data_IF_263652034456
#
_entry.id   IF_263652034456
#
_cell.length_a   1.000
_cell.length_b   1.000
_cell.length_c   1.000
_cell.angle_alpha   90.00
_cell.angle_beta   90.00
_cell.angle_gamma   90.00
#
_symmetry.space_group_name_H-M   'P 1'
#
loop_
_entity.id
_entity.type
_entity.pdbx_description
1 polymer ?
#
# COMPACT_ATOMS: atom_id res chain seq x y z
N UNK A 1 -13.40 5.46 -11.55
CA UNK A 1 -14.01 4.17 -10.74
C UNK A 1 -12.01 3.70 -10.54
N UNK A 2 -11.62 2.51 -9.34
CA UNK A 2 -10.72 2.72 -9.06
C UNK A 2 -10.47 1.39 -9.87
N UNK A 3 -8.94 1.40 -10.36
CA UNK A 3 -8.08 0.81 -11.14
C UNK A 3 -6.70 0.64 -11.19
N UNK A 4 -6.32 1.22 -10.15
CA UNK A 4 -4.74 0.79 -9.43
C UNK A 4 -4.61 1.38 -7.92
N UNK A 5 -3.78 0.20 -7.55
CA UNK A 5 -2.78 0.10 -6.24
C UNK A 5 -2.31 1.75 -6.92
N UNK A 6 -2.34 2.42 -5.81
CA UNK A 6 -1.68 3.94 -6.54
C UNK A 6 0.00 3.39 -5.82
N UNK A 7 -0.26 2.90 -4.85
CA UNK A 7 0.56 3.18 -3.78
C UNK A 7 0.50 2.25 -2.14
N UNK A 8 1.12 2.27 -1.56
CA UNK A 8 1.31 1.45 -0.19
C UNK A 8 2.20 2.15 1.11
N UNK A 9 1.60 2.38 2.17
CA UNK A 9 2.70 3.65 2.75
C UNK A 9 3.40 2.64 4.10
N UNK A 10 4.21 2.56 4.25
CA UNK A 10 5.26 2.06 5.28
C UNK A 10 5.45 3.28 6.58
N UNK A 11 4.61 3.08 7.81
CA UNK A 11 5.11 4.11 9.11
C UNK A 11 6.32 4.11 9.73
N UNK A 12 7.18 4.79 9.51
CA UNK A 12 8.78 4.62 10.10
C UNK A 12 9.07 6.05 11.65
N UNK A 13 9.85 5.51 12.07
CA UNK A 13 10.16 6.65 13.22
C UNK A 13 10.82 7.48 12.65
N UNK A 14 12.01 7.48 12.21
CA UNK A 14 13.13 7.65 11.49
C UNK A 14 13.54 7.57 10.09
N UNK A 15 12.80 8.54 9.07
CA UNK A 15 13.25 8.44 8.10
C UNK A 15 14.15 8.29 7.03
N UNK A 16 15.55 8.45 7.42
CA UNK A 16 17.21 8.31 6.96
C UNK A 16 17.50 7.05 7.27
N UNK A 17 17.24 6.33 8.26
CA UNK A 17 17.43 5.14 8.61
C UNK A 17 16.71 4.00 7.67
N UNK A 18 15.24 3.94 7.51
CA UNK A 18 14.60 3.54 6.88
C UNK A 18 14.90 3.64 5.57
N UNK A 19 15.06 4.71 5.07
CA UNK A 19 15.57 4.89 3.45
C UNK A 19 17.03 4.03 2.89
N UNK A 20 18.10 3.98 4.01
CA UNK A 20 19.33 2.99 4.15
C UNK A 20 18.81 1.95 4.02
N UNK A 21 17.82 1.21 4.73
CA UNK A 21 17.23 -0.40 5.02
C UNK A 21 16.60 -0.41 3.61
N UNK A 22 15.56 -0.05 2.88
CA UNK A 22 15.20 -0.05 1.85
C UNK A 22 16.02 0.12 0.65
N UNK A 23 16.63 0.89 0.60
CA UNK A 23 17.84 1.21 -0.09
C UNK A 23 17.98 -0.44 -0.68
N UNK A 24 18.82 -0.59 0.87
CA UNK A 24 19.42 -2.24 0.53
C UNK A 24 18.33 -3.25 0.26
N UNK A 25 17.14 -3.13 0.53
CA UNK A 25 15.79 -4.11 0.13
C UNK A 25 16.20 -4.08 -1.65
N UNK A 26 15.46 -2.77 -2.14
CA UNK A 26 15.06 -2.55 -3.03
C UNK A 26 16.49 -2.87 -4.10
N UNK A 27 17.70 -2.74 -3.56
CA UNK A 27 18.68 -2.48 -4.36
C UNK A 27 18.89 -1.05 -5.16
N UNK A 28 17.93 -0.02 -5.03
CA UNK A 28 17.88 1.76 -5.37
C UNK A 28 17.47 2.76 -4.80
N UNK A 29 17.84 3.43 -4.64
CA UNK A 29 17.63 4.42 -3.52
C UNK A 29 16.01 5.66 -4.37
N UNK A 30 15.70 5.87 -3.27
CA UNK A 30 14.00 6.60 -3.70
C UNK A 30 14.53 7.98 -4.76
N UNK A 31 13.25 8.36 -5.36
CA UNK A 31 13.73 8.84 -6.37
C UNK A 31 13.02 10.26 -6.28
N UNK A 32 12.37 10.43 -4.91
CA UNK A 32 11.65 11.33 -4.16
C UNK A 32 12.12 11.25 -2.51
N UNK A 33 12.52 12.50 -1.97
CA UNK A 33 12.79 12.87 -0.93
C UNK A 33 12.04 14.29 -0.73
N UNK A 34 10.62 14.41 0.30
CA UNK A 34 10.19 15.38 0.16
C UNK A 34 9.29 15.36 1.59
N UNK A 35 8.49 16.69 1.76
CA UNK A 35 7.51 17.05 2.92
C UNK A 35 6.40 17.30 2.15
N UNK A 36 4.91 17.14 3.44
CA UNK A 36 4.01 17.21 3.04
C UNK A 36 3.89 18.48 4.58
N UNK A 37 4.06 19.94 4.29
CA UNK A 37 4.02 20.80 5.44
C UNK A 37 3.09 20.73 6.03
N UNK A 38 1.91 20.92 5.11
CA UNK A 38 0.43 21.38 6.26
C UNK A 38 0.07 20.23 7.02
N UNK A 39 0.95 18.97 6.36
CA UNK A 39 0.43 17.79 7.07
C UNK A 39 1.59 16.98 8.19
N UNK A 40 2.66 18.29 8.05
CA UNK A 40 3.58 17.66 9.45
C UNK A 40 4.29 16.51 9.00
N UNK A 41 4.88 16.25 8.09
CA UNK A 41 4.79 14.67 7.62
C UNK A 41 6.08 14.87 6.38
N UNK A 42 6.98 13.88 6.48
CA UNK A 42 8.02 13.54 5.69
C UNK A 42 8.02 12.42 5.42
N UNK A 43 8.55 12.02 3.83
CA UNK A 43 8.45 10.81 2.66
C UNK A 43 9.47 10.89 1.89
N UNK A 44 9.73 9.30 1.74
CA UNK A 44 10.45 8.73 0.62
C UNK A 44 10.08 7.75 -0.18
N UNK A 45 10.13 8.17 -2.24
CA UNK A 45 9.31 7.36 -2.59
C UNK A 45 10.16 6.00 -3.56
N UNK A 46 9.76 4.89 -3.52
CA UNK A 46 10.57 4.58 -4.21
C UNK A 46 9.79 3.60 -5.39
N UNK A 47 10.20 4.10 -6.61
CA UNK A 47 9.25 3.90 -7.79
C UNK A 47 8.95 2.11 -8.20
N UNK A 48 8.13 1.88 -8.24
CA UNK A 48 7.91 0.36 -8.83
C UNK A 48 7.07 0.66 -10.44
N UNK A 49 7.58 -0.39 -11.29
CA UNK A 49 6.72 -0.70 -12.72
C UNK A 49 5.41 -0.33 -12.60
N UNK A 50 4.73 -0.71 -11.28
CA UNK A 50 2.70 -0.77 -11.42
C UNK A 50 2.48 0.00 -10.22
N UNK A 51 3.38 0.30 -9.47
CA UNK A 51 2.74 1.56 -8.16
C UNK A 51 4.36 1.94 -7.64
N UNK A 52 3.90 2.39 -6.23
CA UNK A 52 5.45 3.15 -5.58
C UNK A 52 5.61 2.70 -4.23
N UNK A 53 5.98 2.43 -3.16
CA UNK A 53 6.12 2.62 -2.19
C UNK A 53 6.77 3.27 -1.43
N UNK A 54 5.66 4.40 -0.30
CA UNK A 54 6.17 5.23 1.03
C UNK A 54 6.26 5.21 1.65
N UNK A 55 7.77 5.52 2.03
CA UNK A 55 8.36 5.84 3.40
C UNK A 55 7.80 7.25 3.68
N UNK A 56 7.09 6.84 5.28
CA UNK A 56 6.03 8.13 5.69
C UNK A 56 6.76 8.72 7.21
N UNK A 57 7.46 9.36 7.54
CA UNK A 57 7.52 9.72 8.87
C UNK A 57 6.84 10.91 9.50
N UNK A 58 6.62 11.15 10.79
CA UNK A 58 6.47 12.59 11.44
C UNK A 58 7.30 13.40 11.19
N UNK A 59 7.12 14.99 10.61
CA UNK A 59 7.92 16.08 10.87
C UNK A 59 7.19 16.78 11.73
N UNK A 60 7.49 17.20 12.97
CA UNK A 60 6.96 18.09 13.70
C UNK A 60 5.95 18.15 13.79
N UNK A 61 4.69 19.09 13.94
CA UNK A 61 3.22 19.12 14.37
C UNK A 61 2.12 19.21 12.95
N UNK A 62 1.40 18.55 13.34
CA UNK A 62 0.23 18.85 12.05
C UNK A 62 -0.56 16.92 12.61
N UNK A 63 -1.46 17.32 11.45
CA UNK A 63 -2.78 16.14 11.75
C UNK A 63 -1.81 14.58 11.08
N UNK A 64 -1.08 14.67 10.34
CA UNK A 64 -0.48 13.74 9.83
C UNK A 64 0.62 13.07 10.29
N UNK A 65 1.42 13.95 11.32
CA UNK A 65 2.70 13.73 12.57
C UNK A 65 2.01 13.35 13.57
N UNK A 66 0.60 13.62 14.05
CA UNK A 66 0.15 12.90 15.17
C UNK A 66 -0.72 11.65 14.56
N UNK A 67 -1.33 11.38 13.89
CA UNK A 67 -1.61 9.99 13.37
C UNK A 67 -0.15 9.13 12.89
N UNK A 68 0.99 9.46 12.45
CA UNK A 68 2.06 8.60 12.28
C UNK A 68 2.00 8.59 13.79
N UNK A 69 2.47 9.20 14.70
CA UNK A 69 3.33 9.15 16.21
C UNK A 69 1.98 7.80 17.11
N UNK A 70 0.70 8.35 16.87
CA UNK A 70 -0.60 7.57 17.28
C UNK A 70 -0.46 5.97 16.67
N UNK A 71 -0.20 6.14 15.05
CA UNK A 71 0.36 4.57 14.97
C UNK A 71 1.86 3.99 15.20
N UNK A 72 2.83 4.50 15.45
CA UNK A 72 4.10 4.07 15.64
C UNK A 72 3.66 3.34 17.14
N UNK A 73 3.10 4.34 18.08
CA UNK A 73 2.80 4.08 19.30
C UNK A 73 1.86 2.70 20.00
N UNK A 74 1.15 2.27 18.79
CA UNK A 74 0.30 1.41 19.01
C UNK A 74 0.23 0.58 18.19
N UNK A 75 0.72 0.48 17.02
CA UNK A 75 1.48 -0.98 16.02
C UNK A 75 2.72 -0.89 16.03
N UNK A 76 3.75 -0.01 16.04
CA UNK A 76 5.11 0.17 15.47
C UNK A 76 5.53 0.36 14.27
N UNK A 77 6.23 0.35 14.33
CA UNK A 77 7.18 0.31 12.47
C UNK A 77 6.65 -0.80 11.51
N UNK A 78 6.22 -0.32 10.20
CA UNK A 78 5.62 -1.22 9.06
C UNK A 78 4.52 -0.93 8.16
N UNK A 79 4.52 -1.77 7.61
CA UNK A 79 3.38 -1.53 6.71
C UNK A 79 1.66 -0.91 7.43
N UNK A 80 1.28 -0.04 6.85
CA UNK A 80 0.38 1.10 7.35
C UNK A 80 -0.97 1.23 6.74
N UNK A 81 -0.39 1.43 5.27
CA UNK A 81 -1.47 2.22 4.73
C UNK A 81 -1.66 1.43 3.12
N UNK A 82 -2.95 1.52 2.63
CA UNK A 82 -3.41 0.92 1.17
C UNK A 82 -4.01 2.09 0.16
N UNK A 83 -3.52 2.27 -0.38
CA UNK A 83 -3.85 3.73 -1.11
C UNK A 83 -4.46 2.98 -2.96
N UNK A 84 -5.46 3.30 -3.20
CA UNK A 84 -6.15 3.08 -4.42
C UNK A 84 -6.39 4.52 -5.24
N UNK A 85 -5.80 4.27 -6.53
CA UNK A 85 -6.24 5.00 -7.37
C UNK A 85 -6.79 5.31 -8.30
N UNK A 86 -7.64 6.57 -8.86
CA UNK A 86 -8.46 6.84 -9.75
C UNK A 86 -8.47 7.84 -10.61
N UNK A 87 -8.81 7.92 -11.95
CA UNK A 87 -8.54 9.09 -12.50
C UNK A 87 -10.09 10.34 -12.28
N UNK A 88 -10.98 9.48 -11.94
CA UNK A 88 -12.29 10.40 -11.30
C UNK A 88 -12.51 10.74 -9.93
N UNK A 89 -12.04 11.41 -8.70
CA UNK A 89 -12.09 10.88 -7.57
C UNK A 89 -13.48 11.56 -7.40
N UNK A 90 -13.74 12.25 -7.76
CA UNK A 90 -15.23 13.39 -7.66
C UNK A 90 -16.03 12.08 -7.76
N UNK A 91 -16.72 11.48 -9.35
CA UNK A 91 -16.62 10.22 -9.78
C UNK A 91 -17.37 9.03 -8.41
N UNK A 92 -16.30 8.60 -8.07
CA UNK A 92 -15.77 7.74 -7.12
C UNK A 92 -16.46 8.52 -5.70
N UNK A 93 -16.05 9.90 -4.99
CA UNK A 93 -17.01 10.20 -3.98
C UNK A 93 -18.60 10.18 -3.96
N UNK A 94 -18.89 10.42 -4.98
CA UNK A 94 -20.45 10.79 -5.86
C UNK A 94 -21.47 9.32 -5.57
N UNK A 95 -20.55 8.42 -5.65
CA UNK A 95 -20.78 6.97 -6.12
C UNK A 95 -20.82 6.54 -4.32
N UNK A 96 -20.29 6.87 -3.38
CA UNK A 96 -20.32 6.19 -2.28
C UNK A 96 -21.21 7.12 -1.85
N UNK A 97 -21.54 8.10 -1.88
CA UNK A 97 -22.76 8.77 -0.97
C UNK A 97 -24.30 8.43 -1.74
N UNK A 98 -24.33 8.13 -3.15
CA UNK A 98 -25.55 7.40 -3.72
C UNK A 98 -25.30 6.26 -3.57
N UNK A 99 -24.64 5.32 -2.20
CA UNK A 99 -24.26 4.21 -1.63
C UNK A 99 -24.87 4.25 -0.40
N UNK A 100 -25.34 5.22 0.09
CA UNK A 100 -25.75 5.92 1.23
C UNK A 100 -24.39 5.81 2.27
N UNK A 101 -23.17 5.90 1.88
CA UNK A 101 -21.77 5.98 2.76
C UNK A 101 -21.53 7.40 2.62
N UNK A 102 -21.09 8.27 4.56
CA UNK A 102 -20.91 9.20 4.24
C UNK A 102 -19.58 9.19 4.19
N UNK A 103 -19.58 10.36 2.55
CA UNK A 103 -17.90 10.48 2.66
C UNK A 103 -17.30 11.58 2.93
N UNK A 104 -16.10 11.15 3.22
CA UNK A 104 -15.11 13.12 3.39
C UNK A 104 -15.50 13.30 2.60
N UNK A 105 -14.69 15.08 2.66
CA UNK A 105 -14.35 16.11 2.11
C UNK A 105 -13.21 15.99 1.30
N UNK A 106 -12.99 16.22 -0.28
CA UNK A 106 -11.67 16.42 -1.10
C UNK A 106 -10.69 16.74 -0.30
N UNK A 107 -9.69 16.51 -0.33
CA UNK A 107 -8.34 17.47 0.52
C UNK A 107 -7.70 17.24 -1.08
N UNK A 108 -6.77 18.79 -1.22
CA UNK A 108 -5.89 18.90 -2.06
C UNK A 108 -4.63 18.60 -1.10
N UNK A 109 -3.57 17.95 -1.86
CA UNK A 109 -2.64 17.94 -1.17
C UNK A 109 -1.88 18.28 -2.38
N UNK A 110 -0.37 18.72 -1.57
CA UNK A 110 1.11 19.22 -2.56
C UNK A 110 2.05 18.38 -1.76
N UNK A 111 2.90 18.05 -2.63
CA UNK A 111 4.35 17.29 -2.14
C UNK A 111 5.72 18.49 -2.77
N UNK A 112 6.94 18.50 -2.16
CA UNK A 112 7.94 19.24 -2.92
C UNK A 112 9.67 18.48 -2.67
N UNK A 113 9.92 18.09 -3.64
CA UNK A 113 10.18 16.94 -3.30
C UNK A 113 12.13 18.30 -3.33
N UNK A 114 13.35 17.72 -2.04
CA UNK A 114 14.03 18.47 -1.52
C UNK A 114 15.44 18.53 -2.22
N UNK A 115 15.53 17.46 -3.22
CA UNK A 115 16.91 17.39 -4.05
C UNK A 115 16.56 18.19 -5.49
N UNK A 116 15.43 17.65 -5.96
CA UNK A 116 15.27 18.76 -7.99
C UNK A 116 13.75 19.79 -7.22
N UNK A 117 13.23 20.05 -6.37
CA UNK A 117 12.58 21.41 -5.96
C UNK A 117 11.18 20.83 -7.22
N UNK A 118 10.86 19.67 -7.42
CA UNK A 118 9.67 19.40 -8.28
C UNK A 118 8.76 19.52 -7.70
N UNK A 119 7.56 19.74 -7.81
CA UNK A 119 6.26 19.95 -6.93
C UNK A 119 5.04 18.89 -7.86
N UNK A 120 4.88 17.93 -7.24
CA UNK A 120 3.18 17.29 -7.14
C UNK A 120 2.11 17.74 -6.36
N UNK A 121 0.93 17.41 -6.79
CA UNK A 121 -0.08 17.54 -6.50
C UNK A 121 -1.18 16.76 -6.82
N UNK A 122 -2.16 16.29 -5.70
CA UNK A 122 -3.11 15.29 -5.88
C UNK A 122 -4.49 15.66 -4.96
N UNK A 123 -5.77 14.71 -5.73
CA UNK A 123 -6.69 15.09 -4.19
C UNK A 123 -6.71 13.70 -3.65
N UNK A 124 -7.05 13.87 -2.27
CA UNK A 124 -7.33 12.73 -1.72
C UNK A 124 -8.85 12.70 -0.94
N UNK A 125 -8.97 11.57 -1.12
CA UNK A 125 -10.50 10.82 -0.15
C UNK A 125 -10.12 9.73 1.03
N UNK A 126 -10.13 10.74 1.77
CA UNK A 126 -9.58 9.74 3.33
C UNK A 126 -11.16 9.19 3.59
N UNK A 127 -11.16 7.62 3.90
CA UNK A 127 -12.09 6.54 4.33
C UNK A 127 -12.43 6.78 5.74
N UNK A 128 -13.14 6.61 6.40
CA UNK A 128 -13.35 6.54 8.14
C UNK A 128 -12.93 4.88 7.99
N UNK A 129 -12.28 4.74 9.00
CA UNK A 129 -11.92 3.37 9.50
C UNK A 129 -13.05 2.50 9.80
N UNK A 130 -14.11 2.70 10.20
CA UNK A 130 -15.63 2.09 10.59
C UNK A 130 -15.74 1.89 8.77
N UNK A 131 -15.81 2.15 8.09
CA UNK A 131 -15.74 1.65 6.60
C UNK A 131 -14.75 1.11 6.11
N UNK A 132 -13.17 1.13 6.32
CA UNK A 132 -12.03 0.60 5.75
C UNK A 132 -11.80 -0.89 6.81
N UNK A 133 -12.84 -0.91 7.48
CA UNK A 133 -12.84 -2.00 8.89
C UNK A 133 -11.38 -2.30 9.68
N UNK A 134 -10.77 -1.20 9.90
CA UNK A 134 -9.54 -0.78 10.39
C UNK A 134 -8.52 -0.74 9.93
N UNK A 135 -8.43 -0.71 8.36
CA UNK A 135 -7.19 0.01 7.57
C UNK A 135 -7.17 1.19 7.61
N UNK A 136 -5.99 1.47 7.11
CA UNK A 136 -5.69 2.96 6.79
C UNK A 136 -5.83 2.66 5.13
N UNK A 137 -7.12 3.42 4.51
CA UNK A 137 -7.03 3.43 3.25
C UNK A 137 -7.94 5.08 2.80
N UNK A 138 -7.06 5.22 1.71
CA UNK A 138 -7.87 6.51 1.11
C UNK A 138 -7.63 6.35 -0.43
N UNK A 139 -8.32 7.37 -0.86
CA UNK A 139 -8.02 7.35 -2.38
C UNK A 139 -7.32 8.35 -3.15
N UNK A 140 -6.54 8.57 -4.09
CA UNK A 140 -5.67 9.61 -4.55
C UNK A 140 -6.19 9.82 -6.16
N UNK A 141 -6.54 11.05 -6.37
CA UNK A 141 -6.44 11.46 -7.88
C UNK A 141 -5.23 12.37 -7.85
N UNK A 142 -3.99 12.03 -8.83
CA UNK A 142 -3.08 13.00 -9.11
C UNK A 142 -3.14 13.64 -10.23
N UNK A 143 -2.96 15.19 -10.05
CA UNK A 143 -2.93 16.56 -10.98
C UNK A 143 -1.99 17.09 -11.16
N UNK A 144 -1.12 16.78 -10.99
CA UNK A 144 0.08 17.57 -11.51
C UNK A 144 1.69 16.81 -11.18
N UNK A 145 2.65 16.97 -11.70
CA UNK A 145 3.68 16.12 -11.07
C UNK A 145 3.77 14.48 -11.94
N UNK A 146 5.18 13.57 -11.76
CA UNK A 146 5.59 12.52 -11.74
C UNK A 146 5.79 11.78 -10.86
N UNK A 147 6.46 10.72 -10.48
CA UNK A 147 7.16 10.42 -9.90
C UNK A 147 8.24 9.63 -10.68
N UNK A 148 9.41 10.54 -10.62
CA UNK A 148 10.53 9.90 -11.71
C UNK A 148 11.11 8.25 -11.59
N UNK A 149 11.16 7.83 -12.69
CA UNK A 149 11.25 6.20 -12.71
C UNK A 149 12.85 5.91 -12.23
N UNK A 150 13.16 4.56 -12.06
CA UNK A 150 14.95 4.37 -11.89
C UNK A 150 14.44 3.31 -13.15
N UNK A 151 16.01 3.25 -13.91
CA UNK A 151 16.44 2.11 -14.47
C UNK A 151 17.04 1.11 -14.02
N UNK A 152 16.15 -0.56 -13.55
CA UNK A 152 16.60 -1.30 -12.93
C UNK A 152 17.13 -2.34 -13.49
N UNK A 153 18.53 -3.22 -12.81
CA UNK A 153 19.29 -4.14 -13.36
C UNK A 153 18.43 -5.57 -12.84
N UNK A 154 18.65 -6.62 -13.15
CA UNK A 154 17.81 -8.05 -13.04
C UNK A 154 17.58 -8.46 -11.33
N UNK A 155 18.74 -8.04 -10.42
CA UNK A 155 18.64 -8.16 -9.02
C UNK A 155 17.68 -7.79 -8.25
N UNK A 156 17.48 -6.32 -9.03
CA UNK A 156 16.48 -5.30 -8.17
C UNK A 156 15.09 -5.70 -7.98
N UNK A 157 14.60 -4.79 -7.17
CA UNK A 157 13.14 -5.28 -7.09
C UNK A 157 12.30 -4.58 -7.82
N UNK A 158 11.47 -5.06 -8.71
CA UNK A 158 10.74 -4.64 -10.36
C UNK A 158 9.41 -4.32 -10.02
N UNK A 159 8.69 -5.10 -9.36
CA UNK A 159 7.32 -4.70 -8.96
C UNK A 159 7.24 -5.33 -7.83
N UNK A 160 5.90 -4.68 -7.78
CA UNK A 160 4.66 -5.24 -6.64
C UNK A 160 3.74 -6.40 -7.37
N UNK A 161 3.93 -7.88 -6.53
CA UNK A 161 3.25 -8.62 -7.46
C UNK A 161 1.59 -8.76 -6.44
N UNK A 162 1.32 -8.62 -5.22
CA UNK A 162 0.39 -8.65 -4.38
C UNK A 162 0.54 -7.99 -2.76
N UNK A 163 -0.21 -7.39 -2.60
CA UNK A 163 -0.37 -6.92 -0.92
C UNK A 163 -1.11 -7.87 -0.51
N UNK A 164 -1.03 -8.39 1.00
CA UNK A 164 -1.54 -9.87 1.56
C UNK A 164 -2.77 -8.56 3.19
N UNK A 165 -3.77 -9.03 2.90
CA UNK A 165 -4.58 -8.82 3.99
C UNK A 165 -5.41 -10.01 4.64
N UNK A 166 -5.31 -9.66 5.91
CA UNK A 166 -6.05 -10.46 6.86
C UNK A 166 -7.34 -10.28 7.41
N UNK A 167 -8.17 -11.42 7.37
CA UNK A 167 -9.51 -10.48 7.73
C UNK A 167 -10.55 -12.04 8.57
N UNK A 168 -11.18 -11.63 9.71
CA UNK A 168 -12.15 -12.25 10.14
C UNK A 168 -13.25 -12.56 9.70
N UNK A 169 -13.81 -11.64 8.39
CA UNK A 169 -14.83 -11.72 7.18
C UNK A 169 -14.75 -11.38 6.35
N UNK A 170 -14.86 -12.27 5.32
CA UNK A 170 -14.31 -12.51 3.72
C UNK A 170 -15.63 -11.72 3.22
N UNK A 171 -16.84 -12.03 3.68
CA UNK A 171 -18.16 -11.46 3.07
C UNK A 171 -18.19 -10.39 3.19
N UNK A 172 -18.33 -9.34 4.45
CA UNK A 172 -18.31 -7.97 4.22
C UNK A 172 -16.60 -7.43 3.73
N UNK A 173 -15.93 -8.53 3.69
CA UNK A 173 -14.22 -7.62 2.38
C UNK A 173 -15.24 -7.56 0.83
N UNK A 174 -15.56 -8.56 0.93
CA UNK A 174 -16.21 -8.38 -0.45
C UNK A 174 -17.28 -7.54 -0.94
N UNK A 175 -18.54 -7.36 -0.17
CA UNK A 175 -19.47 -6.16 0.08
C UNK A 175 -18.61 -4.99 -0.43
N UNK A 176 -17.26 -4.38 0.68
CA UNK A 176 -16.49 -3.13 0.54
C UNK A 176 -16.10 -3.48 -0.89
N UNK A 177 -15.23 -4.14 -1.19
CA UNK A 177 -14.05 -3.95 -2.29
C UNK A 177 -14.55 -4.40 -3.79
N UNK A 178 -15.28 -5.29 -3.82
CA UNK A 178 -16.05 -5.57 -4.94
C UNK A 178 -17.87 -4.74 -4.96
N UNK A 179 -18.86 -5.11 -4.59
CA UNK A 179 -19.51 -4.24 -4.69
C UNK A 179 -19.55 -2.37 -4.83
N UNK A 180 -19.02 -2.34 -3.46
CA UNK A 180 -18.86 -0.94 -3.04
C UNK A 180 -17.99 -0.18 -4.14
N UNK A 181 -16.73 -0.30 -3.64
CA UNK A 181 -15.36 0.18 -4.67
C UNK A 181 -15.49 -0.49 -6.03
N UNK A 182 -16.24 -1.57 -6.50
CA UNK A 182 -15.80 -1.88 -7.92
C UNK A 182 -14.86 -2.64 -8.15
N UNK A 183 -13.99 -3.34 -7.60
CA UNK A 183 -12.85 -3.93 -7.91
C UNK A 183 -13.13 -5.47 -8.07
N UNK A 184 -12.43 -5.64 -9.21
CA UNK A 184 -12.75 -6.72 -9.90
C UNK A 184 -12.18 -8.58 -9.12
N UNK A 185 -13.45 -8.97 -8.10
CA UNK A 185 -12.82 -10.02 -7.70
C UNK A 185 -12.35 -11.42 -8.51
N UNK A 186 -11.03 -11.78 -8.79
CA UNK A 186 -10.82 -12.71 -10.05
C UNK A 186 -10.56 -13.85 -8.98
N UNK A 187 -10.57 -14.18 -8.00
CA UNK A 187 -10.42 -15.73 -7.41
C UNK A 187 -11.17 -15.54 -5.82
N UNK A 188 -12.02 -16.44 -5.86
CA UNK A 188 -12.83 -16.71 -4.41
C UNK A 188 -12.88 -18.29 -4.41
N UNK A 189 -11.81 -18.60 -2.79
CA UNK A 189 -11.07 -20.49 -2.94
C UNK A 189 -11.44 -19.94 -1.37
N UNK A 190 -12.20 -21.69 -1.04
CA UNK A 190 -12.07 -21.97 0.02
C UNK A 190 -10.79 -23.24 0.60
N UNK A 191 -10.08 -23.22 1.19
CA UNK A 191 -8.81 -24.06 1.01
C UNK A 191 -9.32 -24.92 2.20
N UNK A 192 -9.86 -26.00 2.48
CA UNK A 192 -9.77 -27.06 3.34
C UNK A 192 -8.48 -27.52 4.09
N UNK A 193 -7.53 -27.45 3.55
CA UNK A 193 -6.20 -27.51 4.60
C UNK A 193 -6.46 -26.94 5.78
N UNK A 194 -6.74 -25.74 5.51
CA UNK A 194 -6.54 -24.79 6.73
C UNK A 194 -8.06 -23.85 7.42
N UNK A 195 -9.09 -24.57 6.69
CA UNK A 195 -10.76 -24.16 6.67
C UNK A 195 -10.86 -23.04 7.06
N UNK A 196 -10.56 -21.96 5.38
CA UNK A 196 -10.27 -20.41 5.88
C UNK A 196 -10.69 -19.95 4.00
N UNK A 197 -10.72 -18.74 3.90
CA UNK A 197 -11.34 -18.44 2.21
C UNK A 197 -9.94 -17.50 1.69
N UNK A 198 -9.35 -18.13 0.67
CA UNK A 198 -8.97 -16.88 -0.37
C UNK A 198 -9.69 -16.21 -1.11
N UNK A 199 -9.19 -14.49 -1.20
CA UNK A 199 -9.69 -13.98 -2.19
C UNK A 199 -8.74 -13.04 -3.29
N UNK A 200 -8.82 -12.93 -4.09
CA UNK A 200 -7.87 -12.39 -5.21
C UNK A 200 -8.95 -10.92 -5.92
N UNK A 201 -8.28 -9.86 -5.14
CA UNK A 201 -9.05 -8.88 -5.95
C UNK A 201 -7.79 -8.03 -7.19
N UNK A 202 -8.04 -7.94 -8.22
CA UNK A 202 -7.42 -7.64 -9.47
C UNK A 202 -7.56 -6.11 -9.53
N UNK A 203 -6.44 -5.13 -9.45
CA UNK A 203 -5.75 -4.08 -9.83
C UNK A 203 -4.75 -3.96 -10.69
N UNK A 204 -5.48 -3.77 -11.88
CA UNK A 204 -4.60 -3.31 -13.20
C UNK A 204 -3.06 -4.60 -13.23
N UNK A 205 -2.04 -4.29 -12.41
CA UNK A 205 -0.87 -5.25 -12.76
C UNK A 205 -0.21 -5.65 -11.28
N UNK A 206 -1.88 -5.86 -10.37
CA UNK A 206 -1.58 -5.85 -8.58
C UNK A 206 -2.25 -6.80 -8.42
N UNK A 207 -2.27 -7.42 -7.18
CA UNK A 207 -3.70 -7.68 -6.37
C UNK A 207 -3.46 -7.71 -5.22
N UNK A 208 -5.13 -7.55 -4.46
CA UNK A 208 -5.09 -7.60 -3.07
C UNK A 208 -5.92 -9.18 -3.02
N UNK A 209 -4.90 -9.57 -2.25
CA UNK A 209 -4.79 -11.36 -1.47
C UNK A 209 -5.25 -11.63 -0.44
N UNK A 210 -6.60 -11.58 0.27
CA UNK A 210 -7.29 -11.93 1.15
C UNK A 210 -7.33 -12.67 1.54
N UNK A 211 -6.82 -13.28 2.98
CA UNK A 211 -6.53 -14.62 3.63
C UNK A 211 -7.52 -14.44 4.92
N UNK A 212 -8.28 -15.46 4.90
CA UNK A 212 -9.71 -14.97 6.12
C UNK A 212 -10.19 -16.55 6.28
N UNK A 213 -11.20 -16.28 7.85
CA UNK A 213 -11.77 -17.37 7.85
C UNK A 213 -12.79 -16.64 8.71
N UNK A 214 -14.06 -16.83 8.28
CA UNK A 214 -15.27 -16.27 8.99
C UNK A 214 -15.59 -17.02 10.19
N UNK A 215 -15.36 -15.93 11.43
CA UNK A 215 -15.55 -16.41 12.53
C UNK A 215 -17.07 -15.81 13.43
N UNK A 216 -17.75 -16.25 12.84
CA UNK A 216 -19.56 -16.04 13.51
C UNK A 216 -19.47 -15.15 15.21
N UNK A 217 -18.40 -15.28 15.53
CA UNK A 217 -18.32 -14.93 17.00
C UNK A 217 -17.65 -13.83 17.31
N UNK A 218 -17.08 -13.03 16.25
CA UNK A 218 -16.35 -11.49 16.67
C UNK A 218 -17.62 -10.65 15.75
N UNK A 219 -18.11 -9.85 16.63
CA UNK A 219 -18.77 -8.89 17.27
C UNK A 219 -18.85 -7.73 15.62
N UNK A 220 -17.27 -7.52 15.62
CA UNK A 220 -16.76 -6.39 14.86
C UNK A 220 -15.83 -7.32 13.69
N UNK A 221 -15.60 -6.61 12.74
CA UNK A 221 -15.12 -7.05 11.47
C UNK A 221 -13.84 -6.42 11.73
N UNK A 222 -12.17 -6.52 11.88
CA UNK A 222 -11.03 -6.49 11.73
C UNK A 222 -9.99 -6.83 10.96
N UNK A 223 -9.61 -6.00 9.53
CA UNK A 223 -8.86 -5.96 8.63
C UNK A 223 -7.40 -5.95 9.52
N UNK A 224 -6.44 -6.45 8.69
CA UNK A 224 -5.25 -6.23 8.94
C UNK A 224 -4.06 -6.35 7.43
N UNK A 225 -3.34 -5.31 7.63
CA UNK A 225 -2.02 -6.02 6.48
C UNK A 225 -1.30 -6.49 6.93
N UNK A 226 -0.82 -7.99 6.66
CA UNK A 226 0.09 -8.75 6.69
C UNK A 226 1.16 -8.61 5.82
N UNK A 227 1.31 -8.09 4.46
CA UNK A 227 2.89 -8.63 3.87
C UNK A 227 2.55 -8.34 2.51
N UNK A 228 4.03 -8.18 1.88
CA UNK A 228 3.99 -7.90 0.65
C UNK A 228 5.05 -8.93 -0.43
N UNK A 229 4.38 -9.26 -1.15
CA UNK A 229 4.76 -10.21 -2.46
C UNK A 229 5.74 -9.08 -3.37
N UNK A 230 6.68 -9.19 -3.49
CA UNK A 230 7.48 -8.76 -4.76
C UNK A 230 8.16 -9.35 -6.02
N UNK A 231 8.46 -8.89 -6.84
CA UNK A 231 8.98 -9.63 -8.22
C UNK A 231 10.31 -9.03 -8.72
N UNK A 232 11.30 -9.91 -8.84
CA UNK A 232 12.56 -9.53 -9.21
C UNK A 232 12.46 -10.71 -10.82
N UNK A 233 13.46 -10.10 -11.71
CA UNK A 233 13.55 -10.19 -13.20
C UNK A 233 14.41 -11.90 -12.74
N UNK A 234 15.42 -12.04 -12.04
CA UNK A 234 16.82 -13.05 -11.81
C UNK A 234 16.45 -12.97 -9.92
N UNK A 235 15.99 -13.83 -9.74
CA UNK A 235 15.73 -14.65 -7.77
C UNK A 235 17.06 -14.56 -7.14
N UNK A 236 17.80 -15.16 -8.30
CA UNK A 236 18.88 -16.08 -7.24
C UNK A 236 19.88 -14.73 -7.43
N UNK A 237 20.00 -13.68 -8.54
CA UNK A 237 20.72 -12.88 -8.14
C UNK A 237 20.56 -11.40 -7.12
N UNK A 238 19.21 -11.65 -6.84
CA UNK A 238 18.69 -10.78 -6.00
C UNK A 238 18.83 -11.41 -4.71
N UNK A 239 18.75 -12.59 -4.25
CA UNK A 239 18.93 -13.64 -2.80
C UNK A 239 20.74 -13.01 -2.63
N UNK A 240 21.59 -13.52 -4.04
CA UNK A 240 23.22 -13.26 -3.43
C UNK A 240 23.30 -11.39 -3.07
N UNK A 241 22.22 -10.96 -3.64
CA UNK A 241 22.78 -9.33 -3.67
C UNK A 241 21.88 -9.34 -2.40
N UNK A 242 20.78 -9.20 -1.63
CA UNK A 242 20.53 -8.90 -0.56
C UNK A 242 21.48 -9.64 0.85
N UNK A 243 21.90 -10.94 0.15
CA UNK A 243 22.95 -11.37 1.52
C UNK A 243 23.70 -10.88 1.81
N UNK A 244 24.76 -9.84 0.38
CA UNK A 244 25.60 -9.31 0.81
C UNK A 244 25.69 -7.74 1.14
N UNK A 245 24.22 -7.41 0.92
CA UNK A 245 23.56 -5.80 1.64
C UNK A 245 23.39 -6.10 3.17
N UNK A 246 23.67 -7.20 4.14
CA UNK A 246 23.56 -7.50 5.09
C UNK A 246 22.15 -7.77 5.13
N UNK A 247 20.96 -8.00 4.23
CA UNK A 247 19.62 -8.29 4.39
C UNK A 247 19.65 -9.59 4.64
N UNK A 248 18.48 -9.89 6.06
CA UNK A 248 18.18 -11.48 6.41
C UNK A 248 17.21 -11.84 5.48
N UNK A 249 17.71 -13.03 5.19
CA UNK A 249 16.78 -14.06 3.87
C UNK A 249 16.53 -15.39 4.32
N UNK A 250 15.45 -15.82 4.15
CA UNK A 250 15.61 -17.30 3.55
C UNK A 250 15.72 -17.92 2.74
N UNK A 251 16.58 -19.15 2.76
CA UNK A 251 16.84 -20.02 1.51
C UNK A 251 15.94 -19.81 0.40
N UNK A 252 16.12 -19.91 -1.06
CA UNK A 252 14.91 -19.76 -1.67
C UNK A 252 14.75 -21.31 -2.15
N UNK A 253 13.24 -20.88 -1.99
CA UNK A 253 11.87 -22.14 -2.35
C UNK A 253 11.38 -22.41 -3.18
N UNK A 254 10.87 -23.44 -3.67
CA UNK A 254 9.94 -23.54 -4.99
C UNK A 254 8.54 -22.66 -4.46
N UNK A 255 8.03 -22.28 -5.11
CA UNK A 255 6.59 -21.31 -4.39
C UNK A 255 5.84 -22.59 -5.03
N UNK A 256 4.25 -22.37 -5.27
CA UNK A 256 2.89 -22.97 -5.74
C UNK A 256 3.12 -22.51 -6.97
N UNK A 257 3.07 -21.57 -7.57
CA UNK A 257 2.71 -21.34 -8.50
C UNK A 257 3.54 -21.33 -9.87
N UNK A 258 3.96 -22.05 -11.05
CA UNK A 258 4.79 -22.05 -11.85
C UNK A 258 5.31 -20.66 -12.30
N UNK A 259 6.74 -21.03 -11.89
CA UNK A 259 7.89 -19.38 -12.50
C UNK A 259 8.07 -18.71 -10.72
N UNK A 260 7.62 -19.58 -9.47
CA UNK A 260 7.96 -18.37 -8.29
C UNK A 260 8.93 -20.00 -7.78
#
# INVERSE_FOLDING_TARGET
MLDRLDHLVITVSDLQSAIEDYTKFFGFKPTWIGEHADLGTINALFPLENTYLELLAAKGNGIGAEMIKKNLKDKGEGLSGLVLGTDDIEEFREKLISNGIDANELILGAGDDFETNQRRTWKNLFLPFTLTRGLFVFIIQHLTGALPGVKKDNSQIDRLDHVVVNTNDTHGFIDLYKDIFGIRLSLDQFVEKWGGRMLFFGLNKTTIEVIGKDNQEDEDPEDSLWGLAWTVKDLDKAHKRLISEGVEVTPIKKGRKPGT
#
